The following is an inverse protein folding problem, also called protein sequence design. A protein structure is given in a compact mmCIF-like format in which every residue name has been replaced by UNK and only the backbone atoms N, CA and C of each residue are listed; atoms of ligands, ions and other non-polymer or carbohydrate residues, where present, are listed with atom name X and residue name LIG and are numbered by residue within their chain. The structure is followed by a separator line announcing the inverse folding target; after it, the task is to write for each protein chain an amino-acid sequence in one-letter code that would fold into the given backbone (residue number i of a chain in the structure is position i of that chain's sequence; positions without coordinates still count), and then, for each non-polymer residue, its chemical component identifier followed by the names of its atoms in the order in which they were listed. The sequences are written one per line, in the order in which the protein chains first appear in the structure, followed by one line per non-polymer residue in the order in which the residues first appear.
data_IF_747538010581
#
_entry.id   IF_747538010581
#
_cell.length_a   1.000
_cell.length_b   1.000
_cell.length_c   1.000
_cell.angle_alpha   90.00
_cell.angle_beta   90.00
_cell.angle_gamma   90.00
#
_symmetry.space_group_name_H-M   'P 1'
#
loop_
_entity.id
_entity.type
_entity.pdbx_description
1 polymer ?
#
# COMPACT_ATOMS: atom_id res chain seq x y z
N UNK A 1 -5.47 13.23 8.43
CA UNK A 1 -4.74 12.40 9.45
C UNK A 1 -5.05 12.40 10.90
N UNK A 2 -5.13 11.37 11.88
CA UNK A 2 -4.98 11.28 13.18
C UNK A 2 -4.39 10.69 13.78
N UNK A 3 -3.72 11.05 15.16
CA UNK A 3 -2.89 10.29 16.01
C UNK A 3 -3.38 10.24 17.14
N UNK A 4 -3.40 9.07 17.39
CA UNK A 4 -2.80 8.67 18.75
C UNK A 4 -1.48 8.36 19.89
N UNK A 5 -1.90 8.20 21.05
CA UNK A 5 -0.46 7.65 22.10
C UNK A 5 -0.08 6.56 22.06
N UNK A 6 -1.16 5.75 21.69
CA UNK A 6 -1.00 4.23 22.15
C UNK A 6 -2.25 3.52 20.74
N UNK A 7 -1.20 2.51 20.05
CA UNK A 7 -1.62 1.62 19.34
C UNK A 7 -3.47 1.41 19.51
N UNK A 8 -3.51 0.78 20.71
CA UNK A 8 -4.66 0.19 21.27
C UNK A 8 -5.91 1.05 20.79
N UNK A 9 -6.04 2.51 21.14
CA UNK A 9 -7.07 3.60 20.73
C UNK A 9 -6.82 3.85 19.31
N UNK A 10 -6.01 3.60 18.69
CA UNK A 10 -5.67 4.18 17.49
C UNK A 10 -6.85 2.43 16.73
N UNK A 11 -6.85 1.18 17.21
CA UNK A 11 -7.53 0.17 16.24
C UNK A 11 -8.80 0.50 16.60
N UNK A 12 -9.02 0.88 17.64
CA UNK A 12 -10.56 1.12 18.30
C UNK A 12 -11.04 1.96 17.44
N UNK A 13 -10.48 3.18 17.16
CA UNK A 13 -11.41 3.89 16.33
C UNK A 13 -11.25 3.95 15.14
N UNK A 14 -10.02 3.39 14.62
CA UNK A 14 -10.00 2.54 12.78
C UNK A 14 -10.92 1.61 12.62
N UNK A 15 -11.37 1.07 13.55
CA UNK A 15 -12.26 -0.14 13.55
C UNK A 15 -14.10 0.52 13.51
N UNK A 16 -14.31 1.40 14.34
CA UNK A 16 -15.19 2.40 14.72
C UNK A 16 -15.76 3.42 13.54
N UNK A 17 -14.90 3.35 12.79
CA UNK A 17 -14.66 4.66 11.29
C UNK A 17 -15.54 3.32 10.59
N UNK A 18 -14.51 2.66 10.33
CA UNK A 18 -14.70 1.30 9.15
C UNK A 18 -15.92 0.54 9.29
N UNK A 19 -16.63 0.22 10.61
CA UNK A 19 -18.11 -0.06 10.71
C UNK A 19 -19.29 0.57 10.59
N UNK A 20 -18.92 1.79 10.82
CA UNK A 20 -19.79 3.23 11.07
C UNK A 20 -20.06 3.96 9.93
N UNK A 21 -18.91 4.40 9.24
CA UNK A 21 -18.66 5.32 8.24
C UNK A 21 -17.82 4.80 6.75
N UNK A 22 -17.83 3.42 6.72
CA UNK A 22 -17.17 3.07 5.56
C UNK A 22 -17.53 3.52 4.34
N UNK A 23 -18.79 4.20 3.95
CA UNK A 23 -19.61 4.24 2.76
C UNK A 23 -19.47 5.61 2.55
N UNK A 24 -18.66 6.37 3.54
CA UNK A 24 -18.32 7.76 3.23
C UNK A 24 -17.20 8.49 3.16
N UNK A 25 -16.43 7.19 4.28
CA UNK A 25 -14.67 7.57 4.44
C UNK A 25 -14.01 6.42 4.07
N UNK A 26 -12.82 6.27 4.10
CA UNK A 26 -11.98 4.84 4.57
C UNK A 26 -11.21 5.28 5.43
N UNK A 27 -10.80 4.13 5.98
CA UNK A 27 -9.58 4.44 7.45
C UNK A 27 -8.89 3.29 7.31
N UNK A 28 -7.70 3.62 7.68
CA UNK A 28 -6.35 3.11 7.27
C UNK A 28 -5.57 3.39 8.67
N UNK A 29 -5.04 2.02 9.53
CA UNK A 29 -4.20 2.49 10.24
C UNK A 29 -2.80 2.09 10.09
N UNK A 30 -1.89 2.90 10.49
CA UNK A 30 -0.28 2.89 11.02
C UNK A 30 0.20 3.04 11.86
N UNK A 31 0.28 2.01 12.67
CA UNK A 31 0.91 2.03 14.39
C UNK A 31 -0.40 3.21 15.15
N UNK A 32 -0.09 4.14 15.65
CA UNK A 32 -0.83 5.14 16.03
C UNK A 32 -1.48 6.34 15.52
N UNK A 33 -1.14 5.86 14.18
CA UNK A 33 -1.47 6.85 12.69
C UNK A 33 -2.57 6.69 12.16
N UNK A 34 -4.02 7.36 11.67
CA UNK A 34 -4.80 7.11 11.16
C UNK A 34 -5.49 7.78 10.10
N UNK A 35 -5.39 7.21 8.34
CA UNK A 35 -5.23 7.96 7.46
C UNK A 35 -6.76 7.80 6.82
N UNK A 36 -7.79 8.84 6.99
CA UNK A 36 -9.03 8.68 6.51
C UNK A 36 -9.30 9.32 5.32
N UNK A 37 -8.90 8.76 3.79
CA UNK A 37 -9.25 9.42 2.70
C UNK A 37 -10.92 9.32 2.09
N UNK A 38 -11.43 9.76 1.56
CA UNK A 38 -12.61 9.17 1.26
C UNK A 38 -12.32 7.89 -0.04
N UNK A 39 -14.16 7.39 0.83
CA UNK A 39 -14.17 6.91 -0.15
C UNK A 39 -13.78 6.35 -1.55
N UNK A 40 -13.13 5.64 -1.90
CA UNK A 40 -13.09 5.14 -3.16
C UNK A 40 -11.79 5.46 -3.76
N UNK A 41 -11.08 6.27 -2.86
CA UNK A 41 -9.83 6.47 -2.75
C UNK A 41 -8.77 5.71 -2.90
N UNK A 42 -7.89 5.47 -2.73
CA UNK A 42 -6.49 4.76 -2.62
C UNK A 42 -5.07 5.25 -3.53
N UNK A 43 -3.98 4.27 -3.25
CA UNK A 43 -2.67 4.32 -3.37
C UNK A 43 -2.92 3.58 -5.13
N UNK A 44 -3.79 2.68 -5.46
CA UNK A 44 -4.33 2.01 -6.94
C UNK A 44 -4.77 3.00 -7.33
N UNK A 45 -5.72 3.36 -7.09
CA UNK A 45 -6.65 4.50 -8.04
C UNK A 45 -6.19 5.57 -8.10
N UNK A 46 -4.69 6.10 -7.38
CA UNK A 46 -4.06 7.23 -7.47
C UNK A 46 -3.36 6.85 -8.84
N UNK A 47 -2.32 5.93 -8.72
CA UNK A 47 -1.40 5.32 -9.65
C UNK A 47 -2.10 4.79 -11.08
N UNK A 48 -3.50 4.45 -10.55
CA UNK A 48 -4.07 4.35 -12.05
C UNK A 48 -4.39 5.17 -13.40
N UNK A 49 -4.65 6.78 -12.32
CA UNK A 49 -5.12 7.85 -12.92
C UNK A 49 -3.75 8.57 -13.28
N UNK A 50 -2.85 8.66 -12.42
CA UNK A 50 -1.31 9.03 -13.23
C UNK A 50 -1.03 7.98 -14.22
N UNK A 51 -1.20 6.63 -14.67
CA UNK A 51 -0.67 5.76 -15.45
C UNK A 51 -1.75 6.26 -16.83
N UNK A 52 -2.58 7.04 -16.86
CA UNK A 52 -3.16 7.67 -17.97
C UNK A 52 -2.59 8.38 -19.16
N UNK A 53 -1.22 9.04 -18.25
CA UNK A 53 -0.25 9.40 -19.39
C UNK A 53 0.63 8.58 -19.86
N UNK A 54 0.97 7.46 -20.03
CA UNK A 54 1.34 6.58 -21.17
C UNK A 54 0.93 5.36 -21.86
N UNK A 55 1.45 4.94 -22.53
CA UNK A 55 0.59 4.03 -23.44
C UNK A 55 1.25 2.79 -22.65
N UNK A 56 -0.17 2.09 -22.17
CA UNK A 56 0.24 0.64 -21.96
C UNK A 56 1.13 0.08 -20.54
N UNK A 57 1.25 1.08 -19.79
CA UNK A 57 2.37 0.99 -19.09
C UNK A 57 2.51 -0.07 -18.20
N UNK A 58 4.01 -0.92 -18.15
CA UNK A 58 4.02 -1.98 -16.73
C UNK A 58 4.45 -1.05 -15.47
N UNK A 59 3.73 -2.32 -14.57
CA UNK A 59 3.64 -0.97 -13.02
C UNK A 59 4.26 -2.01 -12.15
N UNK A 60 5.19 -1.70 -11.53
CA UNK A 60 5.60 -2.00 -10.13
C UNK A 60 5.42 -1.12 -8.88
N UNK A 61 5.06 -2.29 -7.68
CA UNK A 61 4.88 -1.61 -6.62
C UNK A 61 5.89 -1.97 -5.62
N UNK A 62 6.27 -1.33 -4.11
CA UNK A 62 7.27 -1.70 -3.56
C UNK A 62 6.09 -0.68 -2.30
N UNK A 63 6.42 -2.15 -0.74
CA UNK A 63 5.51 -0.92 0.39
C UNK A 63 5.94 -2.47 1.44
N UNK A 64 6.00 -1.73 2.15
CA UNK A 64 5.81 -2.55 3.55
C UNK A 64 4.86 -2.47 4.79
N UNK A 65 3.60 -1.56 4.60
CA UNK A 65 2.73 -1.94 5.71
C UNK A 65 1.28 -2.54 5.07
N UNK A 66 0.56 -2.79 5.81
CA UNK A 66 -0.96 -2.87 5.19
C UNK A 66 -1.30 -1.94 4.53
N UNK A 67 -1.05 -0.60 4.42
CA UNK A 67 -2.00 0.23 3.54
C UNK A 67 -1.99 0.07 2.38
N UNK A 68 -0.34 -0.21 1.95
CA UNK A 68 0.46 -0.71 0.82
C UNK A 68 -0.35 -2.09 0.06
N UNK A 69 -0.96 -3.19 1.21
CA UNK A 69 -1.50 -4.28 0.39
C UNK A 69 -2.01 -3.82 -0.82
N UNK A 70 -3.47 -3.06 -1.13
CA UNK A 70 -3.97 -2.93 -2.33
C UNK A 70 -2.96 -2.86 -3.94
N UNK A 71 -1.88 -2.00 -3.53
CA UNK A 71 -0.81 -1.81 -4.26
C UNK A 71 -0.32 -2.96 -4.75
N UNK A 72 0.30 -3.57 -3.67
CA UNK A 72 1.11 -5.07 -3.82
C UNK A 72 0.66 -6.08 -4.64
N UNK A 73 -1.13 -6.04 -4.29
CA UNK A 73 -1.81 -7.22 -4.88
C UNK A 73 -2.35 -6.98 -6.49
N UNK A 74 -2.53 -5.58 -6.67
CA UNK A 74 -2.70 -4.92 -7.87
C UNK A 74 -1.61 -4.99 -9.01
N UNK A 75 -0.99 -4.96 -9.07
CA UNK A 75 0.55 -4.25 -9.28
C UNK A 75 1.28 -5.59 -9.33
N UNK A 76 2.54 -5.48 -10.10
CA UNK A 76 3.88 -6.42 -9.52
C UNK A 76 4.41 -6.17 -9.00
N UNK A 77 3.95 -6.89 -7.24
CA UNK A 77 4.62 -5.79 -6.13
C UNK A 77 5.55 -6.15 -5.52
N UNK A 78 6.36 -5.47 -4.64
CA UNK A 78 7.47 -6.50 -4.07
C UNK A 78 7.53 -5.60 -2.25
N UNK A 79 8.16 -6.74 -2.12
CA UNK A 79 8.42 -6.21 -0.39
C UNK A 79 9.22 -6.33 -0.21
N UNK A 80 9.74 -5.17 1.21
CA UNK A 80 11.01 -5.20 1.41
C UNK A 80 11.18 -5.97 2.23
N UNK A 81 12.51 -6.02 2.92
CA UNK A 81 12.73 -7.24 3.92
C UNK A 81 11.97 -7.10 5.38
N UNK A 82 11.72 -5.58 5.66
CA UNK A 82 11.14 -5.57 7.36
C UNK A 82 9.50 -5.32 7.03
N UNK A 83 8.91 -5.67 5.81
CA UNK A 83 7.34 -5.71 5.48
C UNK A 83 6.62 -6.38 6.22
N UNK A 84 5.57 -5.87 6.42
CA UNK A 84 4.75 -6.91 7.34
C UNK A 84 4.65 -8.52 6.82
N UNK A 85 4.05 -9.70 7.82
CA UNK A 85 3.86 -10.83 7.02
C UNK A 85 2.79 -11.32 6.01
N UNK A 86 1.79 -9.95 6.01
CA UNK A 86 0.60 -10.12 5.01
C UNK A 86 0.92 -9.88 3.28
N UNK A 87 1.79 -8.82 4.11
CA UNK A 87 2.95 -7.75 2.43
C UNK A 87 3.42 -8.79 1.78
N UNK A 88 4.14 -9.17 2.84
CA UNK A 88 5.24 -10.77 2.24
C UNK A 88 4.51 -11.81 1.56
N UNK A 89 3.32 -12.07 2.25
CA UNK A 89 3.00 -12.90 1.73
C UNK A 89 2.13 -12.69 0.38
N UNK A 90 1.40 -11.46 0.02
CA UNK A 90 0.82 -11.13 -1.08
C UNK A 90 1.82 -10.66 -2.00
N UNK A 91 3.36 -10.25 -1.77
CA UNK A 91 3.80 -9.83 -2.88
C UNK A 91 4.59 -11.37 -3.90
N UNK A 92 4.64 -10.85 -5.09
CA UNK A 92 5.47 -11.22 -6.27
C UNK A 92 6.58 -12.07 -5.62
N UNK A 93 7.22 -10.81 -5.34
CA UNK A 93 8.96 -10.62 -4.83
C UNK A 93 9.10 -10.05 -3.67
N UNK A 94 10.31 -9.77 -3.05
CA UNK A 94 11.14 -9.35 -1.91
C UNK A 94 11.97 -8.88 -2.23
N UNK A 95 12.68 -8.19 -1.67
CA UNK A 95 13.71 -6.72 -2.19
C UNK A 95 14.45 -6.50 -0.89
N UNK A 96 15.30 -6.21 -0.82
CA UNK A 96 16.32 -5.72 1.02
C UNK A 96 16.07 -3.96 0.47
N UNK A 97 16.40 -3.76 -0.05
CA UNK A 97 16.24 -1.88 -0.70
C UNK A 97 15.50 -2.05 -1.93
N UNK A 98 14.99 -0.86 -2.03
CA UNK A 98 14.67 -0.18 -3.34
C UNK A 98 15.23 -0.11 -4.58
N UNK A 99 16.37 0.31 -4.50
CA UNK A 99 17.25 0.50 -5.36
C UNK A 99 17.66 -1.39 -6.22
N UNK A 100 17.85 -2.57 -4.86
CA UNK A 100 17.98 -3.52 -5.41
C UNK A 100 16.74 -4.05 -6.33
N UNK A 101 15.53 -3.61 -5.65
CA UNK A 101 14.14 -4.11 -6.73
C UNK A 101 14.54 -3.14 -8.27
N UNK A 102 15.03 -1.72 -8.12
CA UNK A 102 14.86 -1.32 -9.29
C UNK A 102 15.78 -2.23 -10.45
N UNK A 103 17.08 -2.70 -9.50
CA UNK A 103 17.70 -3.11 -10.32
C UNK A 103 17.21 -4.88 -11.19
N UNK A 104 16.94 -5.19 -10.12
CA UNK A 104 16.09 -6.56 -10.71
C UNK A 104 15.19 -6.26 -11.93
N UNK A 105 14.27 -5.35 -11.78
CA UNK A 105 13.56 -4.87 -13.25
C UNK A 105 14.45 -4.39 -14.27
N UNK A 106 15.39 -4.01 -13.74
CA UNK A 106 16.27 -3.39 -15.56
C UNK A 106 16.57 -4.38 -15.72
N UNK A 107 17.26 -5.66 -15.14
CA UNK A 107 17.87 -6.88 -15.43
C UNK A 107 16.59 -7.52 -16.20
N UNK A 108 15.59 -7.21 -15.80
CA UNK A 108 14.10 -7.98 -16.83
C UNK A 108 13.76 -7.79 -17.61
N UNK A 109 13.94 -6.21 -18.03
CA UNK A 109 13.52 -5.68 -19.17
C UNK A 109 14.81 -5.77 -20.10
N UNK A 110 15.72 -5.95 -20.01
CA UNK A 110 16.93 -6.05 -20.85
C UNK A 110 16.68 -7.16 -21.35
N UNK A 111 16.08 -8.89 -21.03
CA UNK A 111 15.78 -9.88 -21.83
C UNK A 111 15.04 -9.92 -22.58
#
# INVERSE_FOLDING_TARGET
NVWFPDDKNAEKFNAFINENYSHLISSYRNGGSIDMPPVNTSKVTGIYDYSKQFDNPKIYSVGDNLNDLPMIEEFCGFAVSNAQPEVKAAAKHQCNRICDMINYILEEEDK
#
